data_IF_554397089187
#
_entry.id   IF_554397089187
#
_cell.length_a   1.000
_cell.length_b   1.000
_cell.length_c   1.000
_cell.angle_alpha   90.00
_cell.angle_beta   90.00
_cell.angle_gamma   90.00
#
_symmetry.space_group_name_H-M   'P 1'
#
loop_
_entity.id
_entity.type
_entity.pdbx_description
1 polymer ?
#
# COMPACT_ATOMS: atom_id res chain seq x y z
N UNK A 1 -9.17 -13.40 12.76
CA UNK A 1 -9.78 -12.27 12.37
C UNK A 1 -9.67 -10.54 12.26
N UNK A 2 -9.11 -9.75 11.95
CA UNK A 2 -8.58 -8.15 11.87
C UNK A 2 -9.38 -7.32 11.56
N UNK A 3 -9.48 -6.50 12.12
CA UNK A 3 -10.33 -5.32 12.06
C UNK A 3 -9.71 -4.33 12.12
N UNK A 4 -9.48 -3.20 11.58
CA UNK A 4 -9.11 -1.98 12.06
C UNK A 4 -10.47 -0.48 12.55
N UNK A 5 -9.77 -0.29 13.74
CA UNK A 5 -10.45 0.72 14.19
C UNK A 5 -10.13 2.22 14.01
N UNK A 6 -10.64 3.09 13.11
CA UNK A 6 -9.26 4.41 12.75
C UNK A 6 -9.74 5.22 13.37
N UNK A 7 -10.85 5.52 14.30
CA UNK A 7 -11.17 6.43 15.65
C UNK A 7 -10.44 6.24 16.90
N UNK A 8 -9.50 4.96 16.70
CA UNK A 8 -8.68 4.78 17.69
C UNK A 8 -7.14 4.24 17.71
N UNK A 9 -6.79 4.41 16.29
CA UNK A 9 -5.96 3.98 15.67
C UNK A 9 -5.25 2.75 15.79
N UNK A 10 -6.04 1.82 16.08
CA UNK A 10 -6.24 0.24 16.47
C UNK A 10 -6.26 -0.68 15.32
N UNK A 11 -5.60 -2.05 15.41
CA UNK A 11 -5.38 -2.83 14.82
C UNK A 11 -6.34 -4.24 15.92
N UNK A 12 -7.62 -4.42 15.39
CA UNK A 12 -7.93 -5.34 16.39
C UNK A 12 -7.79 -7.18 15.48
N UNK A 13 -7.47 -7.40 16.91
CA UNK A 13 -7.16 -9.28 16.64
C UNK A 13 -8.63 -10.13 17.26
N UNK A 14 -9.61 -10.60 16.73
CA UNK A 14 -10.21 -11.66 16.94
C UNK A 14 -10.26 -13.43 16.85
N UNK A 15 -10.38 -13.97 17.41
CA UNK A 15 -10.38 -15.45 17.22
C UNK A 15 -11.95 -15.40 16.59
N UNK A 16 -11.66 -16.28 15.60
CA UNK A 16 -12.51 -16.67 14.60
C UNK A 16 -13.74 -17.73 15.06
N UNK A 17 -13.32 -18.77 15.91
CA UNK A 17 -14.05 -19.35 16.93
C UNK A 17 -15.18 -18.84 17.91
N UNK A 18 -14.64 -18.33 18.49
CA UNK A 18 -15.36 -17.26 19.40
C UNK A 18 -16.20 -16.35 19.20
N UNK A 19 -15.39 -15.16 18.40
CA UNK A 19 -16.31 -14.24 18.33
C UNK A 19 -15.36 -13.27 19.07
N UNK A 20 -14.48 -13.58 19.98
CA UNK A 20 -14.08 -12.69 20.86
C UNK A 20 -13.19 -12.20 21.19
N UNK A 21 -12.86 -10.56 20.98
CA UNK A 21 -11.39 -9.86 20.94
C UNK A 21 -10.26 -10.31 21.81
N UNK A 22 -9.01 -10.87 21.34
CA UNK A 22 -8.16 -11.60 21.32
C UNK A 22 -7.13 -10.33 22.12
N UNK A 23 -6.96 -9.08 20.87
CA UNK A 23 -5.76 -8.80 21.36
C UNK A 23 -5.92 -7.84 20.51
N UNK A 24 -5.34 -6.23 20.72
CA UNK A 24 -5.27 -5.22 19.73
C UNK A 24 -3.61 -5.21 19.50
N UNK A 25 -3.77 -4.15 18.48
CA UNK A 25 -2.10 -3.24 18.29
C UNK A 25 -3.00 -1.58 17.96
N UNK A 26 -2.17 -1.30 19.09
CA UNK A 26 -2.29 0.49 19.11
C UNK A 26 -1.03 1.31 19.24
N UNK A 27 -0.90 1.53 17.90
CA UNK A 27 1.00 2.30 17.69
C UNK A 27 0.60 3.76 18.17
N UNK A 28 1.34 3.82 18.74
CA UNK A 28 1.78 5.82 18.55
C UNK A 28 1.64 6.69 17.54
N UNK A 29 0.52 7.90 17.87
CA UNK A 29 0.52 8.58 16.36
C UNK A 29 1.59 9.57 15.99
N UNK A 30 2.43 9.87 17.05
CA UNK A 30 3.66 10.89 17.60
C UNK A 30 4.75 9.98 17.82
N UNK A 31 5.73 10.73 18.11
CA UNK A 31 7.23 10.69 18.65
C UNK A 31 8.15 9.28 18.08
N UNK A 32 9.09 9.15 18.83
CA UNK A 32 9.97 8.45 18.37
C UNK A 32 9.63 7.02 17.36
N UNK A 33 8.20 6.39 17.74
CA UNK A 33 7.83 4.81 18.01
C UNK A 33 6.97 5.38 16.85
N UNK A 34 6.12 6.52 16.32
CA UNK A 34 5.03 7.33 15.98
C UNK A 34 4.93 6.74 14.26
N UNK A 35 4.29 6.40 13.95
CA UNK A 35 3.36 5.79 12.53
C UNK A 35 2.40 6.73 11.91
N UNK A 36 2.10 7.51 12.51
CA UNK A 36 0.93 8.70 12.19
C UNK A 36 -0.59 7.59 12.18
N UNK A 37 -1.56 8.56 11.45
CA UNK A 37 -2.94 7.59 11.65
C UNK A 37 -2.61 6.62 10.26
N UNK A 38 -3.21 5.12 11.13
CA UNK A 38 -3.28 3.95 9.96
C UNK A 38 -4.67 4.24 8.58
N UNK A 39 -4.05 3.67 7.56
CA UNK A 39 -4.91 4.28 6.96
C UNK A 39 -5.26 2.63 6.07
N UNK A 40 -4.43 1.90 6.51
CA UNK A 40 -4.55 0.03 5.89
C UNK A 40 -3.35 -0.65 6.62
N UNK A 41 -3.16 -1.71 6.72
CA UNK A 41 -2.27 -2.80 6.66
C UNK A 41 -2.10 -4.29 6.30
N UNK A 42 -1.16 -4.27 6.45
CA UNK A 42 -0.43 -6.23 5.93
C UNK A 42 -0.01 -6.99 7.13
N UNK A 43 -0.60 -7.75 7.63
CA UNK A 43 -0.10 -8.61 8.37
C UNK A 43 0.87 -10.09 7.60
N UNK A 44 2.36 -9.67 7.47
CA UNK A 44 2.90 -10.97 7.37
C UNK A 44 3.08 -11.85 7.97
N UNK A 45 3.45 -11.57 9.42
CA UNK A 45 3.07 -12.73 10.69
C UNK A 45 3.18 -11.07 11.72
N UNK A 46 3.17 -11.60 13.08
CA UNK A 46 2.99 -10.59 14.47
C UNK A 46 4.61 -9.80 14.56
N UNK A 47 5.72 -10.38 14.06
CA UNK A 47 7.10 -9.78 13.72
C UNK A 47 7.23 -8.57 13.15
N UNK A 48 5.80 -8.77 12.28
CA UNK A 48 6.08 -7.77 10.27
C UNK A 48 4.75 -7.29 10.19
N UNK A 49 4.21 -6.35 10.33
CA UNK A 49 2.67 -5.96 10.33
C UNK A 49 3.36 -4.73 9.48
N UNK A 50 3.05 -4.40 8.32
CA UNK A 50 3.47 -3.30 7.41
C UNK A 50 2.37 -1.77 7.55
N UNK A 51 2.64 -0.96 7.86
CA UNK A 51 1.38 0.20 8.09
C UNK A 51 1.48 1.20 6.44
N UNK A 52 0.21 1.44 5.64
CA UNK A 52 0.30 2.54 5.34
C UNK A 52 -0.37 3.40 6.40
N UNK A 53 -0.14 4.50 6.19
CA UNK A 53 -0.55 6.24 7.06
C UNK A 53 -0.60 6.98 6.40
N UNK A 54 -1.48 8.04 7.04
CA UNK A 54 -1.19 9.61 6.74
C UNK A 54 -0.29 10.09 6.33
N UNK A 55 1.12 10.13 6.63
CA UNK A 55 2.48 10.55 6.00
C UNK A 55 2.46 10.35 4.45
N UNK A 56 1.30 9.49 3.94
CA UNK A 56 1.89 9.44 2.63
C UNK A 56 2.97 8.97 1.63
N UNK A 57 3.96 8.88 2.56
CA UNK A 57 5.88 8.63 2.24
C UNK A 57 6.36 7.79 2.28
N UNK A 58 5.75 7.06 3.04
CA UNK A 58 6.14 5.79 3.92
C UNK A 58 5.64 4.63 4.25
N UNK A 59 5.93 3.30 4.17
CA UNK A 59 5.29 2.62 4.68
C UNK A 59 6.33 2.35 5.98
N UNK A 60 5.51 2.02 6.97
CA UNK A 60 5.50 1.61 8.49
C UNK A 60 6.14 -0.02 8.88
N UNK A 61 6.80 -0.06 8.70
CA UNK A 61 6.80 -1.60 10.13
C UNK A 61 7.01 -2.00 11.33
N UNK A 62 5.76 -2.65 11.86
CA UNK A 62 5.32 -2.31 13.23
C UNK A 62 5.61 -4.17 13.88
N UNK A 63 5.54 -4.31 14.50
CA UNK A 63 5.70 -6.01 15.71
C UNK A 63 4.30 -5.51 16.10
N UNK A 64 4.08 -6.92 17.17
CA UNK A 64 2.65 -6.95 17.82
C UNK A 64 2.66 -6.09 18.95
N UNK A 65 3.64 -5.77 19.57
CA UNK A 65 4.27 -4.74 20.36
C UNK A 65 3.58 -3.38 20.29
N UNK A 66 3.46 -2.95 18.90
CA UNK A 66 3.45 -1.75 18.26
C UNK A 66 4.47 -0.87 18.18
N UNK A 67 5.88 -1.22 18.29
CA UNK A 67 7.12 -1.03 18.37
C UNK A 67 7.58 -1.32 16.88
N UNK A 68 7.80 0.86 16.50
CA UNK A 68 8.50 0.77 15.19
C UNK A 68 9.71 -0.17 14.83
N UNK A 69 9.72 -0.96 14.13
CA UNK A 69 11.08 -1.73 13.43
C UNK A 69 11.62 -0.82 12.40
N UNK A 70 10.76 -0.56 11.40
CA UNK A 70 11.66 -0.03 10.37
C UNK A 70 10.71 0.91 9.61
N UNK A 71 11.09 2.07 8.25
CA UNK A 71 10.41 2.71 7.36
C UNK A 71 10.98 2.39 5.99
N UNK A 72 10.00 2.56 4.89
CA UNK A 72 10.36 2.57 3.67
C UNK A 72 9.69 3.40 2.93
N UNK A 73 10.82 4.69 2.63
CA UNK A 73 10.04 5.34 1.83
C UNK A 73 10.12 4.72 0.25
N UNK A 74 8.82 5.37 -0.75
CA UNK A 74 8.11 5.26 -1.49
C UNK A 74 8.25 6.24 -3.11
N UNK A 75 8.00 7.73 -2.72
CA UNK A 75 8.17 8.81 -3.24
C UNK A 75 8.70 8.72 -4.29
N UNK A 76 10.17 7.99 -4.80
CA UNK A 76 10.95 8.35 -5.68
C UNK A 76 11.43 7.00 -6.01
N UNK A 77 11.74 6.37 -7.50
CA UNK A 77 12.23 5.20 -8.16
C UNK A 77 13.67 5.55 -7.96
N UNK A 78 14.63 4.75 -8.18
CA UNK A 78 16.21 4.46 -8.30
C UNK A 78 16.46 5.34 -9.18
N UNK A 79 15.70 5.50 -10.50
CA UNK A 79 16.47 5.64 -11.69
C UNK A 79 15.20 7.42 -12.18
N UNK A 80 14.15 7.45 -10.76
CA UNK A 80 14.19 8.89 -10.44
C UNK A 80 12.72 9.26 -10.90
N UNK A 81 12.29 8.14 -10.99
CA UNK A 81 10.67 8.45 -11.41
C UNK A 81 9.74 8.66 -10.04
N UNK A 82 9.18 9.97 -10.12
CA UNK A 82 8.21 9.98 -9.48
C UNK A 82 6.95 9.25 -8.79
N UNK A 83 6.96 8.41 -8.17
CA UNK A 83 5.48 8.06 -7.54
C UNK A 83 4.79 8.75 -6.69
N UNK A 84 3.33 8.61 -7.12
CA UNK A 84 2.22 9.45 -6.10
C UNK A 84 1.93 9.06 -5.15
N UNK A 85 1.81 9.98 -3.96
CA UNK A 85 2.25 9.23 -3.02
C UNK A 85 1.08 8.82 -1.87
N UNK A 86 -0.35 9.63 -2.64
CA UNK A 86 -1.27 9.29 -1.89
C UNK A 86 -2.32 8.29 -1.72
N UNK A 87 -1.79 7.23 -2.67
CA UNK A 87 -2.62 5.82 -3.12
C UNK A 87 -1.87 4.54 -2.76
N UNK A 88 -0.50 4.79 -2.28
CA UNK A 88 -0.18 3.50 -1.66
C UNK A 88 -0.88 2.28 -0.88
N UNK A 89 -1.87 1.75 -1.58
CA UNK A 89 -3.35 1.17 -0.44
C UNK A 89 -3.15 -0.38 -0.02
N UNK A 90 -3.27 -0.43 0.95
CA UNK A 90 -3.63 -1.86 1.75
C UNK A 90 -5.15 -1.93 1.41
N UNK A 91 -5.86 -1.27 0.49
CA UNK A 91 -6.89 -1.78 -0.09
C UNK A 91 -7.35 -3.26 -0.43
N UNK A 92 -8.04 -3.74 -0.34
CA UNK A 92 -8.74 -5.50 -0.39
C UNK A 92 -8.18 -5.82 -2.06
N UNK A 93 -8.18 -4.40 -3.12
CA UNK A 93 -8.63 -4.71 -4.71
C UNK A 93 -7.23 -4.46 -5.13
N UNK A 94 -5.91 -4.06 -3.98
CA UNK A 94 -4.62 -3.62 -4.26
C UNK A 94 -3.39 -4.05 -2.98
N UNK A 95 -3.57 -4.93 -2.61
CA UNK A 95 -3.09 -5.62 -1.23
C UNK A 95 -1.79 -5.32 -1.37
N UNK A 96 -0.92 -4.62 -0.69
CA UNK A 96 0.58 -4.62 -0.34
C UNK A 96 0.81 -6.23 -0.25
N UNK A 97 2.04 -6.63 -0.88
CA UNK A 97 2.25 -8.48 -1.05
C UNK A 97 3.48 -8.19 -0.82
N UNK A 98 4.33 -9.06 0.16
CA UNK A 98 5.72 -9.53 0.35
C UNK A 98 6.00 -11.01 0.04
N UNK A 99 6.88 -10.31 -1.04
CA UNK A 99 7.58 -11.75 -1.72
C UNK A 99 9.10 -11.80 -2.24
N UNK A 100 10.09 -12.53 -2.02
CA UNK A 100 11.60 -12.55 -2.30
C UNK A 100 11.95 -11.57 -2.02
N UNK A 101 11.74 -10.91 -0.57
CA UNK A 101 12.29 -9.68 0.25
C UNK A 101 12.06 -8.59 -0.48
N UNK A 102 10.59 -7.98 -1.07
CA UNK A 102 10.80 -7.09 -1.79
C UNK A 102 8.97 -7.22 -1.08
N UNK A 103 8.39 -5.49 -0.76
CA UNK A 103 7.07 -4.92 -0.70
C UNK A 103 6.74 -4.78 -1.78
N UNK A 104 5.44 -5.26 -2.64
CA UNK A 104 5.39 -4.91 -4.16
C UNK A 104 3.55 -3.88 -3.32
N UNK A 105 3.71 -2.77 -4.13
CA UNK A 105 2.88 -1.70 -3.59
C UNK A 105 2.43 -1.61 -5.74
N UNK A 106 0.70 -0.88 -5.30
CA UNK A 106 0.37 -0.01 -6.12
C UNK A 106 0.38 1.24 -5.78
N UNK A 107 1.33 2.25 -6.39
CA UNK A 107 1.08 3.78 -6.59
C UNK A 107 0.30 4.47 -6.91
N UNK A 108 -0.16 5.65 -6.69
CA UNK A 108 -1.39 6.58 -7.45
C UNK A 108 -1.26 6.61 -8.98
N UNK A 109 -1.80 6.81 -9.30
CA UNK A 109 -1.47 7.10 -11.02
C UNK A 109 -1.34 8.87 -10.73
N UNK A 110 -0.13 8.92 -11.41
CA UNK A 110 0.18 10.36 -11.90
C UNK A 110 0.04 10.83 -13.08
N UNK A 111 -1.64 11.62 -12.93
CA UNK A 111 -2.20 12.00 -14.09
C UNK A 111 -1.16 12.76 -15.08
N UNK A 112 -0.23 14.14 -14.19
CA UNK A 112 0.19 14.68 -14.91
C UNK A 112 1.71 14.58 -15.33
N UNK A 113 2.25 13.03 -14.86
CA UNK A 113 3.97 12.61 -14.98
C UNK A 113 3.79 12.12 -16.12
N UNK A 114 5.01 12.06 -17.31
CA UNK A 114 5.29 11.52 -18.86
C UNK A 114 5.63 9.87 -17.93
N UNK A 115 5.68 9.29 -17.16
CA UNK A 115 5.54 7.95 -16.43
C UNK A 115 4.63 7.91 -15.98
N UNK A 116 3.76 6.93 -15.78
CA UNK A 116 2.84 6.34 -15.14
C UNK A 116 2.81 4.44 -14.55
N UNK A 117 3.96 4.35 -13.85
CA UNK A 117 3.77 2.79 -13.31
C UNK A 117 2.70 2.79 -12.85
N UNK A 118 2.16 1.43 -13.13
CA UNK A 118 1.31 0.57 -12.17
C UNK A 118 1.64 -0.02 -11.41
N UNK A 119 2.88 -0.64 -10.84
CA UNK A 119 3.54 -1.04 -9.69
C UNK A 119 4.90 -1.00 -9.46
N UNK A 120 5.03 -0.98 -8.14
CA UNK A 120 6.46 -0.51 -7.62
C UNK A 120 6.70 -1.96 -6.71
N UNK A 121 8.20 -2.12 -6.51
CA UNK A 121 8.55 -2.68 -5.25
C UNK A 121 9.56 -2.08 -4.72
N UNK A 122 9.92 -2.41 -3.52
CA UNK A 122 10.28 -1.66 -2.51
C UNK A 122 11.40 -3.19 -1.98
N UNK A 123 12.67 -2.96 -2.33
CA UNK A 123 13.88 -3.42 -1.72
C UNK A 123 13.50 -3.57 -0.08
N UNK A 124 13.62 -5.28 0.80
CA UNK A 124 13.44 -4.69 2.20
C UNK A 124 15.21 -4.53 3.12
N UNK A 125 16.23 -4.89 1.99
CA UNK A 125 17.19 -4.52 3.09
C UNK A 125 18.15 -3.47 2.61
N UNK A 126 17.91 -3.03 1.19
CA UNK A 126 18.51 -1.55 0.46
C UNK A 126 17.41 -0.46 1.00
N UNK A 127 16.49 -0.72 0.42
CA UNK A 127 15.30 -0.20 0.42
C UNK A 127 15.04 0.91 -0.67
N UNK A 128 15.83 0.19 -1.60
CA UNK A 128 15.86 0.79 -2.88
C UNK A 128 14.53 0.33 -3.71
N UNK A 129 13.57 1.66 -4.22
CA UNK A 129 12.14 1.48 -5.02
C UNK A 129 12.46 1.69 -6.57
N UNK A 130 11.83 0.16 -6.97
CA UNK A 130 11.89 0.19 -8.34
C UNK A 130 10.56 -0.52 -8.86
N UNK A 131 10.27 1.01 -10.34
CA UNK A 131 8.99 0.52 -10.54
C UNK A 131 9.08 -0.32 -11.40
N UNK A 132 7.92 -1.85 -11.65
CA UNK A 132 7.78 -2.75 -12.71
C UNK A 132 7.53 -2.33 -14.41
N UNK A 133 7.90 -2.92 -15.52
CA UNK A 133 8.08 -2.66 -16.36
C UNK A 133 6.76 -2.01 -17.71
N UNK A 134 5.75 -2.05 -16.97
CA UNK A 134 4.34 -1.17 -17.43
C UNK A 134 3.93 -0.13 -16.60
N UNK A 135 2.94 0.35 -17.79
CA UNK A 135 2.23 1.53 -17.24
C UNK A 135 1.00 1.28 -17.44
N UNK A 136 0.27 2.39 -16.91
CA UNK A 136 -1.89 2.37 -17.07
C UNK A 136 -1.28 2.73 -18.43
N UNK A 137 -2.92 2.01 -18.88
CA UNK A 137 -3.18 1.51 -20.24
C UNK A 137 -3.82 3.42 -20.71
N UNK A 138 -3.43 3.59 -21.60
CA UNK A 138 -3.81 4.79 -22.40
C UNK A 138 -5.22 4.31 -23.57
N UNK A 139 -6.38 4.95 -22.57
CA UNK A 139 -7.38 4.86 -22.88
C UNK A 139 -8.30 5.97 -24.23
N UNK A 140 -8.22 5.57 -25.33
CA UNK A 140 -9.36 6.43 -26.00
C UNK A 140 -10.06 7.89 -25.38
N UNK A 141 -9.90 8.80 -25.32
CA UNK A 141 -10.90 9.96 -24.78
C UNK A 141 -10.41 10.18 -23.18
N UNK A 142 -9.31 9.71 -23.38
CA UNK A 142 -8.79 10.14 -21.81
C UNK A 142 -7.97 11.14 -21.80
N UNK A 143 -7.71 12.07 -23.01
CA UNK A 143 -7.33 13.17 -22.97
C UNK A 143 -7.67 14.22 -22.49
N UNK A 144 -9.37 14.23 -22.00
CA UNK A 144 -10.01 15.00 -21.89
C UNK A 144 -9.65 15.69 -20.21
N UNK A 145 -8.72 16.37 -20.59
CA UNK A 145 -8.33 17.47 -19.37
C UNK A 145 -9.39 17.76 -18.19
N UNK A 146 -10.51 17.76 -18.83
CA UNK A 146 -11.96 18.14 -18.02
C UNK A 146 -12.52 16.63 -17.67
N UNK A 147 -12.81 15.89 -18.01
CA UNK A 147 -13.38 14.36 -17.20
C UNK A 147 -12.32 13.57 -16.47
N UNK A 148 -12.93 13.78 -15.07
CA UNK A 148 -12.43 12.66 -14.48
C UNK A 148 -12.57 11.55 -14.92
N UNK A 149 -11.40 11.04 -15.04
CA UNK A 149 -10.97 9.46 -15.82
C UNK A 149 -11.40 8.69 -14.45
N UNK A 150 -12.52 8.66 -14.13
CA UNK A 150 -12.43 7.12 -12.88
C UNK A 150 -12.12 5.78 -13.47
N UNK A 151 -11.43 5.40 -14.75
CA UNK A 151 -10.87 4.77 -15.15
C UNK A 151 -9.46 4.14 -14.37
N UNK A 152 -9.10 5.38 -13.91
CA UNK A 152 -7.89 5.02 -13.01
C UNK A 152 -7.58 4.40 -11.71
N UNK A 153 -8.94 4.68 -11.20
CA UNK A 153 -9.14 4.18 -9.62
C UNK A 153 -9.78 3.20 -9.37
N UNK A 154 -9.96 2.18 -10.87
CA UNK A 154 -11.02 1.13 -11.16
C UNK A 154 -9.71 0.15 -11.70
N UNK A 155 -8.57 -0.19 -10.82
CA UNK A 155 -7.79 -0.92 -10.64
C UNK A 155 -8.06 -2.40 -10.12
N UNK A 156 -8.12 -3.36 -9.84
CA UNK A 156 -7.72 -4.30 -8.81
C UNK A 156 -6.00 -5.02 -9.44
N UNK A 157 -5.61 -5.68 -7.95
CA UNK A 157 -4.51 -6.74 -7.99
C UNK A 157 -4.67 -8.16 -7.13
N UNK A 158 -4.54 -9.34 -7.66
CA UNK A 158 -3.95 -10.25 -7.00
C UNK A 158 -3.07 -11.20 -7.12
N UNK A 159 -2.74 -12.06 -6.06
CA UNK A 159 -1.37 -12.44 -6.55
C UNK A 159 -1.99 -14.27 -6.09
N UNK A 160 -1.18 -14.91 -7.27
CA UNK A 160 -1.74 -16.32 -7.20
C UNK A 160 -0.41 -17.29 -6.75
N UNK A 161 0.65 -16.29 -5.99
CA UNK A 161 1.32 -17.36 -5.60
C UNK A 161 2.67 -17.29 -5.96
N UNK A 162 2.63 -17.32 -7.60
CA UNK A 162 4.02 -16.85 -8.86
C UNK A 162 3.73 -15.42 -9.34
N UNK A 163 2.15 -14.99 -9.39
CA UNK A 163 2.12 -13.92 -10.34
C UNK A 163 1.62 -12.91 -9.73
N UNK A 164 1.70 -11.93 -10.30
CA UNK A 164 0.56 -10.46 -10.21
C UNK A 164 -0.55 -10.52 -11.17
N UNK A 165 -1.44 -10.49 -11.15
CA UNK A 165 -2.64 -10.39 -12.05
C UNK A 165 -3.48 -9.30 -11.97
N UNK A 166 -3.75 -7.91 -12.94
CA UNK A 166 -3.90 -6.66 -12.40
C UNK A 166 -5.26 -6.70 -13.60
N UNK A 167 -6.30 -6.51 -13.03
CA UNK A 167 -7.23 -6.26 -14.02
C UNK A 167 -7.97 -4.12 -14.01
N UNK A 168 -7.96 -3.96 -15.33
CA UNK A 168 -8.25 -2.39 -15.56
C UNK A 168 -9.71 -2.79 -15.63
N UNK A 169 -10.46 -2.05 -15.20
CA UNK A 169 -11.90 -1.69 -15.45
C UNK A 169 -12.12 -0.30 -15.98
N UNK A 170 -13.03 -0.49 -17.28
CA UNK A 170 -13.77 0.33 -18.06
C UNK A 170 -15.27 0.67 -17.51
N UNK A 171 -15.82 1.94 -17.64
CA UNK A 171 -16.71 2.52 -17.80
C UNK A 171 -16.85 2.40 -19.05
N UNK A 172 -18.07 2.20 -20.26
CA UNK A 172 -18.40 2.90 -21.53
C UNK A 172 -19.22 3.77 -21.27
#
# INVERSE_FOLDING_TARGET
>A
LTFQNPNKNQILFYNLKSGVLDFKIEPEIDGANGVAFILGYYIHNLDSIFLTTRSFEEISLINKDAILVDKFEYGKTVDGIELQKFYSTTAIYTPITIQNNNIYIVPGCNRFGEKNPVAASIDLKNKEVNHLPFEYPKFPGADNKNKRAGIEEHMSRCFDGEKFIYSFYFDE
#
